data_IF_625123105277
#
_entry.id   IF_625123105277
#
_cell.length_a   1.000
_cell.length_b   1.000
_cell.length_c   1.000
_cell.angle_alpha   90.00
_cell.angle_beta   90.00
_cell.angle_gamma   90.00
#
_symmetry.space_group_name_H-M   'P 1'
#
loop_
_entity.id
_entity.type
_entity.pdbx_description
1 polymer ?
#
# COMPACT_ATOMS: atom_id res chain seq x y z
N UNK A 1 10.06 12.80 -20.09
CA UNK A 1 10.64 11.40 -19.34
C UNK A 1 9.13 11.10 -19.21
N UNK A 2 9.41 9.20 -20.03
CA UNK A 2 8.39 8.77 -19.91
C UNK A 2 8.68 7.46 -18.98
N UNK A 3 8.77 7.44 -18.02
CA UNK A 3 8.78 5.96 -17.13
C UNK A 3 7.37 5.73 -16.88
N UNK A 4 6.73 5.23 -17.63
CA UNK A 4 5.03 4.44 -17.26
C UNK A 4 5.98 3.40 -18.07
N UNK A 5 5.60 2.46 -16.81
CA UNK A 5 5.01 1.06 -17.15
C UNK A 5 4.41 0.65 -18.23
N UNK A 6 5.18 -0.98 -18.74
CA UNK A 6 4.14 -1.18 -20.40
C UNK A 6 3.21 -1.23 -19.95
N UNK A 7 2.47 -1.74 -18.77
CA UNK A 7 1.34 -2.22 -18.26
C UNK A 7 0.32 -0.75 -18.47
N UNK A 8 0.73 0.38 -18.22
CA UNK A 8 -0.17 1.37 -18.17
C UNK A 8 -0.22 1.73 -19.39
N UNK A 9 1.01 1.63 -20.14
CA UNK A 9 0.31 1.94 -21.61
C UNK A 9 -1.00 1.27 -22.42
N UNK A 10 -1.06 -0.20 -21.86
CA UNK A 10 -2.11 -0.84 -22.19
C UNK A 10 -3.38 -0.12 -21.50
N UNK A 11 -3.52 -0.08 -20.16
CA UNK A 11 -4.53 0.74 -19.46
C UNK A 11 -4.90 1.61 -19.96
N UNK A 12 -3.98 2.82 -20.75
CA UNK A 12 -3.91 4.06 -20.77
C UNK A 12 -5.16 3.61 -22.44
N UNK A 13 -4.64 2.95 -23.51
CA UNK A 13 -5.16 2.82 -24.74
C UNK A 13 -6.65 2.38 -24.73
N UNK A 14 -6.52 0.97 -23.48
CA UNK A 14 -8.53 0.99 -23.08
C UNK A 14 -8.85 1.66 -22.45
N UNK A 15 -8.77 2.70 -22.26
CA UNK A 15 -9.17 3.96 -21.17
C UNK A 15 -9.61 3.53 -19.70
N UNK A 16 -9.11 2.16 -19.64
CA UNK A 16 -9.76 1.27 -18.18
C UNK A 16 -8.60 0.72 -17.53
N UNK A 17 -8.35 0.60 -16.23
CA UNK A 17 -7.66 -0.11 -15.21
C UNK A 17 -7.34 0.40 -13.99
N UNK A 18 -6.94 -0.36 -13.15
CA UNK A 18 -6.55 -0.22 -11.54
C UNK A 18 -5.19 -0.47 -11.44
N UNK A 19 -4.42 0.32 -10.60
CA UNK A 19 -3.37 0.16 -10.52
C UNK A 19 -2.56 0.55 -8.97
N UNK A 20 -2.58 -0.66 -7.92
CA UNK A 20 -2.78 -0.56 -6.34
C UNK A 20 -0.97 -0.92 -5.84
N UNK A 21 -0.45 0.01 -5.63
CA UNK A 21 0.70 -0.27 -5.11
C UNK A 21 0.64 -0.38 -3.47
N UNK A 22 1.37 -1.37 -3.25
CA UNK A 22 2.01 -2.33 -1.46
C UNK A 22 2.68 -1.25 -1.41
N UNK A 23 2.77 0.08 0.17
CA UNK A 23 3.36 0.98 0.30
C UNK A 23 3.56 0.30 1.99
N UNK A 24 3.07 1.45 3.26
CA UNK A 24 3.38 0.86 4.26
C UNK A 24 3.06 2.31 4.76
N UNK A 25 2.32 2.33 5.98
CA UNK A 25 2.26 3.34 7.32
C UNK A 25 3.33 4.37 7.43
N UNK A 26 4.40 3.51 7.07
CA UNK A 26 5.66 4.33 7.00
C UNK A 26 5.79 5.25 5.96
N UNK A 27 5.20 5.17 5.31
CA UNK A 27 5.19 6.24 3.96
C UNK A 27 4.51 7.31 4.33
N UNK A 28 3.87 7.37 5.15
CA UNK A 28 2.64 8.74 5.65
C UNK A 28 2.84 9.28 7.20
N UNK A 29 3.23 8.15 8.30
CA UNK A 29 4.06 8.37 9.42
C UNK A 29 5.19 8.09 9.50
N UNK A 30 6.34 8.65 9.87
CA UNK A 30 7.79 8.74 10.21
C UNK A 30 7.83 7.96 11.29
N UNK A 31 8.32 6.75 11.13
CA UNK A 31 8.98 5.66 11.92
C UNK A 31 10.35 5.87 12.31
N UNK A 32 10.50 5.97 13.71
CA UNK A 32 11.72 6.92 14.30
C UNK A 32 13.02 5.66 14.25
N UNK A 33 12.47 4.55 14.56
CA UNK A 33 13.74 3.26 14.30
C UNK A 33 14.08 3.04 13.18
N UNK A 34 13.42 3.40 12.06
CA UNK A 34 13.73 2.74 10.57
C UNK A 34 13.80 4.02 9.75
N UNK A 35 14.53 4.78 9.69
CA UNK A 35 14.65 6.14 8.85
C UNK A 35 14.48 5.86 7.15
N UNK A 36 15.65 5.03 6.87
CA UNK A 36 15.84 4.58 5.09
C UNK A 36 14.66 3.91 4.92
N UNK A 37 13.88 3.01 5.52
CA UNK A 37 12.69 2.71 5.22
C UNK A 37 11.75 3.47 5.14
N UNK A 38 11.33 4.46 6.27
CA UNK A 38 10.55 5.68 6.14
C UNK A 38 10.74 6.50 4.26
N UNK A 39 12.19 7.09 4.55
CA UNK A 39 12.53 7.40 3.62
C UNK A 39 11.92 6.97 2.37
N UNK A 40 12.61 6.04 1.91
CA UNK A 40 11.53 5.24 0.78
C UNK A 40 10.40 4.95 0.62
N UNK A 41 9.61 4.89 1.72
CA UNK A 41 8.14 4.76 1.77
C UNK A 41 7.21 6.16 1.30
N UNK A 42 8.26 7.16 1.68
CA UNK A 42 7.57 8.14 1.31
C UNK A 42 7.77 8.60 -0.17
N UNK A 43 8.92 8.13 -0.68
CA UNK A 43 8.98 8.28 -1.81
C UNK A 43 7.91 7.80 -2.95
N UNK A 44 7.99 6.06 -2.49
CA UNK A 44 6.70 5.60 -3.13
C UNK A 44 5.39 5.90 -3.04
N UNK A 45 5.26 6.47 -2.01
CA UNK A 45 3.46 7.74 -1.89
C UNK A 45 3.74 8.89 -3.14
N UNK A 46 5.17 9.56 -3.06
CA UNK A 46 5.22 10.20 -4.12
C UNK A 46 4.90 10.02 -5.54
N UNK A 47 5.45 8.85 -5.48
CA UNK A 47 5.74 8.07 -6.88
C UNK A 47 3.95 7.68 -6.87
N UNK A 48 3.69 7.52 -6.66
CA UNK A 48 1.61 6.45 -6.81
C UNK A 48 1.24 8.52 -7.22
N UNK A 49 1.01 9.06 -6.29
CA UNK A 49 0.25 10.14 -6.64
C UNK A 49 0.45 11.02 -7.75
N UNK A 50 2.15 11.15 -8.21
CA UNK A 50 2.29 11.67 -9.55
C UNK A 50 1.89 10.67 -10.50
N UNK A 51 2.17 9.88 -11.10
CA UNK A 51 1.33 8.62 -11.35
C UNK A 51 0.20 8.78 -11.40
N UNK A 52 -0.85 8.52 -10.79
CA UNK A 52 -2.68 8.74 -10.48
C UNK A 52 -2.58 9.85 -11.22
N UNK A 53 -1.81 11.53 -11.09
CA UNK A 53 -2.30 12.54 -11.98
C UNK A 53 -1.66 12.34 -13.21
N UNK A 54 -1.14 11.62 -13.75
CA UNK A 54 -0.66 11.69 -14.92
C UNK A 54 -1.41 10.84 -15.81
N UNK A 55 -2.06 9.73 -15.16
CA UNK A 55 -2.87 8.83 -16.22
C UNK A 55 -4.56 9.16 -15.79
N UNK A 56 -4.83 9.74 -15.22
CA UNK A 56 -6.62 9.71 -14.33
C UNK A 56 -7.61 10.19 -15.73
N UNK A 57 -6.82 11.40 -16.63
CA UNK A 57 -7.23 11.62 -17.58
C UNK A 57 -7.76 10.77 -18.77
N UNK A 58 -7.11 9.57 -18.49
CA UNK A 58 -7.19 8.12 -19.54
C UNK A 58 -8.22 6.90 -19.18
N UNK A 59 -9.08 7.51 -17.45
CA UNK A 59 -9.79 6.69 -17.15
C UNK A 59 -9.20 5.65 -16.06
N UNK A 60 -7.69 5.42 -15.67
CA UNK A 60 -6.88 4.76 -15.14
C UNK A 60 -6.82 5.25 -13.78
N UNK A 61 -7.37 4.11 -12.67
CA UNK A 61 -6.78 5.04 -11.29
C UNK A 61 -6.18 3.87 -10.80
N UNK A 62 -5.30 4.81 -9.84
CA UNK A 62 -3.97 4.65 -8.93
C UNK A 62 -4.40 4.88 -7.61
N UNK A 63 -3.64 4.04 -6.85
CA UNK A 63 -3.80 4.42 -5.10
C UNK A 63 -2.78 3.30 -4.99
N UNK A 64 -2.80 3.42 -3.27
CA UNK A 64 -2.45 2.88 -2.51
C UNK A 64 -2.79 2.14 -1.30
N UNK A 65 -2.17 0.85 -0.78
CA UNK A 65 -2.51 0.29 0.28
C UNK A 65 -1.46 0.53 0.73
N UNK A 66 -1.61 1.18 2.62
CA UNK A 66 -0.47 1.63 3.50
C UNK A 66 -0.71 0.62 4.76
N UNK A 67 -0.56 -0.66 4.30
CA UNK A 67 -0.32 -1.46 5.81
C UNK A 67 0.67 -0.84 7.19
N UNK A 68 -0.10 -1.47 8.55
CA UNK A 68 1.13 -1.34 9.62
C UNK A 68 1.81 -2.67 9.45
N UNK A 69 2.19 -2.98 10.79
CA UNK A 69 3.00 -4.68 10.88
C UNK A 69 2.07 -5.74 10.03
N UNK A 70 2.46 -6.76 9.21
CA UNK A 70 1.59 -7.70 8.71
C UNK A 70 2.57 -8.96 8.90
N UNK A 71 2.22 -10.14 8.94
CA UNK A 71 2.73 -11.54 9.31
C UNK A 71 3.42 -11.79 7.69
N UNK A 72 4.07 -11.81 7.32
CA UNK A 72 4.43 -11.76 6.22
C UNK A 72 6.53 -12.72 5.96
N UNK A 73 7.41 -13.24 5.07
CA UNK A 73 8.65 -12.99 5.53
C UNK A 73 9.86 -12.10 5.50
N UNK A 74 9.37 -11.41 5.70
CA UNK A 74 9.55 -10.03 6.09
C UNK A 74 10.05 -9.91 7.56
N UNK A 75 9.42 -10.61 8.16
CA UNK A 75 9.19 -10.92 10.20
C UNK A 75 10.09 -12.45 10.31
N UNK A 76 10.33 -13.43 9.50
CA UNK A 76 11.51 -14.35 9.54
C UNK A 76 12.62 -14.18 10.74
N UNK A 77 12.87 -13.17 10.57
CA UNK A 77 13.79 -12.80 11.55
C UNK A 77 13.88 -12.45 12.84
N UNK A 78 12.68 -12.70 13.07
CA UNK A 78 12.33 -12.19 14.78
C UNK A 78 11.88 -13.57 15.90
N UNK A 79 12.59 -13.30 16.76
CA UNK A 79 12.39 -14.72 17.82
C UNK A 79 11.09 -14.90 17.95
N UNK A 80 11.18 -16.42 17.78
CA UNK A 80 9.76 -17.02 17.98
C UNK A 80 8.77 -16.56 19.00
N UNK A 81 9.29 -15.94 20.08
CA UNK A 81 8.86 -15.60 21.21
C UNK A 81 8.15 -14.13 21.33
N UNK A 82 8.79 -13.32 20.60
CA UNK A 82 8.45 -12.09 20.46
C UNK A 82 7.18 -11.97 19.15
N UNK A 83 7.55 -13.19 18.11
CA UNK A 83 6.14 -13.40 17.23
C UNK A 83 4.68 -13.71 17.53
N UNK A 84 4.85 -14.63 18.55
CA UNK A 84 4.16 -15.22 19.62
C UNK A 84 3.18 -14.04 20.84
N UNK A 85 4.01 -13.23 21.38
CA UNK A 85 3.52 -12.38 22.10
C UNK A 85 2.55 -11.36 20.96
N UNK A 86 3.67 -10.68 19.71
CA UNK A 86 2.84 -9.90 18.70
C UNK A 86 1.31 -10.33 18.13
N UNK A 87 1.11 -11.84 17.87
CA UNK A 87 0.16 -12.74 17.86
C UNK A 87 -0.85 -12.59 18.82
N UNK A 88 -0.67 -12.75 19.92
CA UNK A 88 -1.40 -12.66 21.29
C UNK A 88 -2.17 -11.47 21.70
N UNK A 89 -1.08 -10.24 21.79
CA UNK A 89 -1.75 -9.08 21.57
C UNK A 89 -2.12 -8.25 20.27
N UNK A 90 -2.66 -9.05 20.01
CA UNK A 90 -3.08 -8.37 17.82
C UNK A 90 -2.41 -7.07 17.24
N UNK A 91 -1.30 -7.21 17.43
CA UNK A 91 -0.14 -5.87 17.20
C UNK A 91 0.30 -6.67 15.46
N UNK A 92 -0.38 -7.88 14.79
CA UNK A 92 0.02 -8.10 13.61
C UNK A 92 -0.85 -8.29 13.25
N UNK A 93 -1.38 -7.66 11.62
CA UNK A 93 -2.44 -8.16 10.67
C UNK A 93 -1.97 -9.45 10.08
N UNK A 94 -2.68 -10.13 9.54
CA UNK A 94 -2.83 -11.25 8.56
C UNK A 94 -2.75 -11.15 7.21
N UNK A 95 -2.38 -11.27 6.12
CA UNK A 95 -2.03 -10.84 4.88
C UNK A 95 -2.99 -11.14 4.13
N UNK A 96 -4.34 -11.54 4.17
CA UNK A 96 -5.39 -11.78 3.76
C UNK A 96 -6.21 -10.02 4.22
N UNK A 97 -5.69 -8.90 5.40
CA UNK A 97 -6.51 -8.12 5.81
C UNK A 97 -6.04 -7.11 4.73
N UNK A 98 -5.09 -7.47 4.03
CA UNK A 98 -4.37 -6.67 2.55
C UNK A 98 -4.62 -6.80 1.58
N UNK A 99 -4.96 -7.94 1.10
CA UNK A 99 -6.03 -8.60 0.08
C UNK A 99 -7.07 -7.94 -0.22
N UNK A 100 -7.88 -8.31 1.23
CA UNK A 100 -9.13 -7.61 1.07
C UNK A 100 -9.37 -5.89 0.85
N UNK A 101 -8.38 -5.45 1.66
CA UNK A 101 -8.11 -4.08 0.95
C UNK A 101 -8.29 -3.77 -0.20
N UNK A 102 -6.93 -4.15 -0.71
CA UNK A 102 -6.92 -4.00 -2.38
C UNK A 102 -8.23 -4.29 -3.27
N UNK A 103 -8.78 -5.73 -2.60
CA UNK A 103 -10.69 -5.91 -3.42
C UNK A 103 -11.15 -4.78 -3.16
N UNK A 104 -11.58 -4.48 -1.88
CA UNK A 104 -12.44 -3.13 -1.71
C UNK A 104 -11.95 -1.91 -2.63
N UNK A 105 -10.66 -1.78 -2.29
CA UNK A 105 -10.28 -0.58 -3.33
C UNK A 105 -10.61 -0.91 -4.96
N UNK A 106 -10.49 -1.70 -5.56
CA UNK A 106 -10.78 -1.76 -7.28
C UNK A 106 -11.97 -2.63 -7.16
N UNK A 107 -12.84 -2.80 -6.38
CA UNK A 107 -14.15 -3.25 -6.61
C UNK A 107 -15.37 -1.86 -6.56
N UNK A 108 -14.73 -0.55 -6.20
CA UNK A 108 -15.82 0.41 -6.05
C UNK A 108 -15.90 1.32 -7.53
N UNK A 109 -16.85 1.98 -7.55
CA UNK A 109 -17.49 2.28 -9.25
C UNK A 109 -16.38 3.09 -10.06
N UNK A 110 -16.64 3.03 -11.22
CA UNK A 110 -15.51 3.31 -12.04
C UNK A 110 -15.77 5.17 -11.83
N UNK A 111 -16.09 5.96 -11.44
CA UNK A 111 -16.45 7.04 -11.02
C UNK A 111 -15.55 7.34 -9.53
N UNK A 112 -15.03 6.44 -8.86
CA UNK A 112 -14.21 6.40 -7.13
C UNK A 112 -13.50 5.99 -7.44
N UNK A 113 -12.09 6.63 -6.74
CA UNK A 113 -10.52 6.05 -6.46
C UNK A 113 -10.71 6.16 -5.45
N UNK A 114 -10.49 5.36 -4.77
CA UNK A 114 -9.87 5.14 -3.22
C UNK A 114 -7.74 5.48 -3.39
N UNK A 115 -7.60 6.37 -3.26
CA UNK A 115 -6.41 7.02 -3.34
C UNK A 115 -5.41 6.62 -2.43
N UNK A 116 -5.63 6.38 -1.19
CA UNK A 116 -4.69 5.67 -0.04
C UNK A 116 -6.20 5.37 0.88
N UNK A 117 -5.31 4.12 1.63
CA UNK A 117 -5.95 2.91 2.43
C UNK A 117 -5.58 2.64 3.64
N UNK A 118 -5.25 3.33 4.35
CA UNK A 118 -4.28 2.93 5.65
C UNK A 118 -5.39 2.02 6.36
N UNK A 119 -4.43 1.16 6.81
CA UNK A 119 -4.86 -0.46 7.94
C UNK A 119 -4.20 -0.62 8.97
N UNK A 120 -4.44 -0.69 9.80
CA UNK A 120 -3.56 -1.12 11.28
C UNK A 120 -4.05 -2.02 12.14
N UNK A 121 -3.40 -2.98 12.82
CA UNK A 121 -3.51 -3.93 13.63
C UNK A 121 -4.12 -3.22 14.72
N UNK A 122 -5.28 -3.18 15.58
CA UNK A 122 -6.44 -2.84 16.67
C UNK A 122 -5.78 -2.07 17.71
N UNK A 123 -4.41 -3.12 18.13
CA UNK A 123 -3.53 -2.47 18.68
C UNK A 123 -2.35 -1.59 18.54
N UNK A 124 -2.21 -1.41 17.71
CA UNK A 124 -1.04 -0.33 17.18
C UNK A 124 -1.69 0.96 16.77
N UNK A 125 -1.46 2.12 17.89
CA UNK A 125 -1.34 3.21 17.69
C UNK A 125 0.11 4.28 17.02
N UNK A 126 -0.23 4.88 15.89
CA UNK A 126 0.99 5.47 14.63
C UNK A 126 -0.07 6.68 14.71
#
# INVERSE_FOLDING_TARGET
>A
QRQMCIRDRHMIAQRSGDIIFTSSIAGVVPVIWEPIYTASKFAVQAFVHTTRRQVSQYGVRVGAVLPGPVVTALLDDWPKAKMEEALANGSLMQPIEVAESVLFMVTRSKNVTVRDLVILPGSVDL
#
